data_IF_936935142826
#
_entry.id   IF_936935142826
#
_cell.length_a   1.000
_cell.length_b   1.000
_cell.length_c   1.000
_cell.angle_alpha   90.00
_cell.angle_beta   90.00
_cell.angle_gamma   90.00
#
_symmetry.space_group_name_H-M   'P 1'
#
loop_
_entity.id
_entity.type
_entity.pdbx_description
1 polymer ?
#
# COMPACT_ATOMS: atom_id res chain seq x y z
N UNK A 1 -22.82 36.64 -25.39
CA UNK A 1 -22.48 35.78 -25.10
C UNK A 1 -22.06 34.63 -24.99
N UNK A 2 -20.58 34.90 -26.17
CA UNK A 2 -19.88 33.76 -26.59
C UNK A 2 -18.35 34.61 -25.54
N UNK A 3 -18.53 35.73 -24.59
CA UNK A 3 -17.66 35.45 -23.72
C UNK A 3 -18.22 35.04 -22.18
N UNK A 4 -19.05 34.90 -22.05
CA UNK A 4 -19.32 34.38 -21.10
C UNK A 4 -19.27 32.81 -20.95
N UNK A 5 -19.80 32.23 -22.08
CA UNK A 5 -19.49 31.03 -22.55
C UNK A 5 -17.96 30.60 -22.44
N UNK A 6 -17.09 31.38 -22.57
CA UNK A 6 -15.54 31.26 -22.55
C UNK A 6 -15.21 31.72 -21.20
N UNK A 7 -15.89 31.95 -20.46
CA UNK A 7 -15.52 32.28 -18.73
C UNK A 7 -15.93 30.56 -18.51
N UNK A 8 -17.16 29.98 -18.67
CA UNK A 8 -17.57 29.00 -18.24
C UNK A 8 -16.68 27.85 -18.30
N UNK A 9 -16.20 27.93 -19.41
CA UNK A 9 -15.34 27.21 -20.08
C UNK A 9 -14.10 27.11 -19.32
N UNK A 10 -13.64 28.31 -18.98
CA UNK A 10 -12.13 28.80 -17.89
C UNK A 10 -12.69 27.83 -16.55
N UNK A 11 -14.36 28.29 -16.24
CA UNK A 11 -14.58 27.82 -14.62
C UNK A 11 -14.75 26.09 -14.64
N UNK A 12 -15.04 25.55 -15.87
CA UNK A 12 -14.93 23.80 -16.02
C UNK A 12 -13.65 23.38 -16.17
N UNK A 13 -12.59 24.42 -16.82
CA UNK A 13 -10.90 23.69 -16.87
C UNK A 13 -10.55 23.99 -15.31
N UNK A 14 -10.93 24.68 -14.59
CA UNK A 14 -10.49 24.60 -13.18
C UNK A 14 -10.95 24.15 -12.58
N UNK A 15 -12.10 23.48 -12.45
CA UNK A 15 -12.89 22.31 -11.68
C UNK A 15 -12.02 21.50 -12.05
N UNK A 16 -11.99 20.85 -13.50
CA UNK A 16 -11.01 19.67 -13.76
C UNK A 16 -9.34 19.41 -13.26
N UNK A 17 -8.92 20.50 -13.09
CA UNK A 17 -7.58 20.54 -12.64
C UNK A 17 -7.53 20.34 -11.38
N UNK A 18 -8.39 20.96 -10.60
CA UNK A 18 -8.85 21.01 -9.15
C UNK A 18 -8.59 19.39 -8.95
N UNK A 19 -9.75 18.61 -9.71
CA UNK A 19 -9.63 17.31 -8.71
C UNK A 19 -8.58 16.35 -9.59
N UNK A 20 -8.20 16.98 -10.70
CA UNK A 20 -6.44 16.68 -11.03
C UNK A 20 -5.67 16.86 -9.68
N UNK A 21 -5.90 17.95 -9.03
CA UNK A 21 -4.90 18.15 -7.67
C UNK A 21 -5.30 17.25 -6.90
N UNK A 22 -6.49 16.79 -6.53
CA UNK A 22 -7.03 16.17 -5.43
C UNK A 22 -6.81 15.16 -5.90
N UNK A 23 -6.83 14.39 -7.05
CA UNK A 23 -6.66 12.73 -7.40
C UNK A 23 -5.11 12.75 -7.34
N UNK A 24 -4.07 13.26 -7.42
CA UNK A 24 -2.55 13.26 -7.42
C UNK A 24 -1.95 13.19 -5.60
N UNK A 25 -2.98 14.30 -5.28
CA UNK A 25 -2.65 13.66 -3.70
C UNK A 25 -3.25 12.75 -3.09
N UNK A 26 -4.52 12.70 -3.74
CA UNK A 26 -5.19 10.98 -3.10
C UNK A 26 -4.20 9.86 -3.65
N UNK A 27 -3.10 9.59 -4.81
CA UNK A 27 -2.56 8.96 -5.07
C UNK A 27 -0.91 8.78 -4.22
N UNK A 28 -0.83 10.04 -3.77
CA UNK A 28 0.17 10.12 -3.12
C UNK A 28 0.04 9.46 -1.30
N UNK A 29 -0.90 10.00 -1.10
CA UNK A 29 -1.64 9.19 0.33
C UNK A 29 -1.74 7.50 0.44
N UNK A 30 -2.60 7.41 -1.12
CA UNK A 30 -3.06 6.00 -1.42
C UNK A 30 -1.44 5.27 -1.19
N UNK A 31 -0.77 5.68 -2.00
CA UNK A 31 0.87 4.88 -2.17
C UNK A 31 1.68 4.77 -0.79
N UNK A 32 1.56 6.00 0.38
CA UNK A 32 2.11 6.28 1.41
C UNK A 32 1.80 5.31 2.44
N UNK A 33 -0.16 5.24 2.57
CA UNK A 33 -0.33 4.25 3.45
C UNK A 33 -0.94 2.99 3.18
N UNK A 34 -1.64 2.76 2.06
CA UNK A 34 -1.25 1.43 1.64
C UNK A 34 0.16 0.61 1.42
N UNK A 35 1.28 0.93 1.22
CA UNK A 35 2.35 0.33 1.27
C UNK A 35 2.94 -0.05 2.50
N UNK A 36 2.54 1.55 3.47
CA UNK A 36 2.68 0.91 4.06
C UNK A 36 2.15 -0.03 5.88
N UNK A 37 0.88 -0.20 5.15
CA UNK A 37 0.15 -1.25 5.46
C UNK A 37 0.28 -2.03 5.54
N UNK A 38 0.38 -2.51 3.94
CA UNK A 38 1.44 -3.83 3.16
C UNK A 38 2.40 -4.71 3.89
N UNK A 39 3.78 -3.65 4.13
CA UNK A 39 4.81 -3.65 5.08
C UNK A 39 4.41 -3.96 6.62
N UNK A 40 3.60 -3.51 6.98
CA UNK A 40 2.81 -3.89 8.37
C UNK A 40 2.28 -5.27 8.43
N UNK A 41 1.47 -5.56 7.59
CA UNK A 41 0.85 -6.87 6.97
C UNK A 41 2.04 -7.60 7.39
N UNK A 42 3.09 -7.54 6.37
CA UNK A 42 4.01 -8.34 5.99
C UNK A 42 4.82 -9.17 6.90
N UNK A 43 5.41 -7.98 8.04
CA UNK A 43 5.68 -8.12 9.32
C UNK A 43 5.32 -8.80 10.75
N UNK A 44 3.80 -8.52 10.46
CA UNK A 44 2.91 -9.05 11.03
C UNK A 44 3.57 -10.96 11.24
N UNK A 45 2.65 -11.31 9.55
CA UNK A 45 2.37 -12.75 9.06
C UNK A 45 4.42 -13.31 9.63
N UNK A 46 5.41 -12.51 8.88
CA UNK A 46 6.54 -12.85 9.42
C UNK A 46 7.06 -13.10 10.81
N UNK A 47 6.54 -12.54 11.86
CA UNK A 47 7.16 -12.68 13.13
C UNK A 47 6.01 -13.49 14.03
N UNK A 48 4.67 -13.83 13.60
CA UNK A 48 4.30 -14.50 14.07
C UNK A 48 3.26 -15.77 13.51
N UNK A 49 4.10 -15.93 12.24
CA UNK A 49 3.34 -17.30 11.72
C UNK A 49 2.15 -17.89 11.62
N UNK A 50 1.01 -17.18 11.07
CA UNK A 50 -0.13 -17.30 11.45
C UNK A 50 -0.11 -18.83 10.91
N UNK A 51 -1.55 -19.20 12.00
CA UNK A 51 -2.39 -20.53 11.11
C UNK A 51 -3.15 -19.85 9.92
N UNK A 52 -3.46 -20.67 8.91
CA UNK A 52 -4.20 -20.27 8.04
C UNK A 52 -5.69 -19.42 8.17
N UNK A 53 -6.27 -19.77 8.77
CA UNK A 53 -7.88 -18.66 9.37
C UNK A 53 -7.02 -17.63 9.92
N UNK A 54 -5.98 -17.37 10.74
CA UNK A 54 -6.20 -16.14 10.95
C UNK A 54 -5.41 -15.34 9.91
N UNK A 55 -4.42 -16.12 8.70
CA UNK A 55 -3.72 -14.96 7.84
C UNK A 55 -5.12 -14.97 6.91
N UNK A 56 -6.07 -15.49 6.75
CA UNK A 56 -7.29 -15.59 5.68
C UNK A 56 -8.07 -14.24 6.37
N UNK A 57 -7.83 -13.96 7.30
CA UNK A 57 -8.81 -12.70 8.22
C UNK A 57 -8.14 -11.92 8.00
N UNK A 58 -7.04 -11.62 7.87
CA UNK A 58 -5.55 -10.34 7.81
C UNK A 58 -5.43 -10.36 6.28
N UNK A 59 -5.33 -10.85 5.57
CA UNK A 59 -5.48 -10.85 4.06
C UNK A 59 -6.91 -10.10 3.76
N UNK A 60 -8.28 -10.91 3.97
CA UNK A 60 -9.08 -9.96 3.58
C UNK A 60 -9.19 -8.63 4.42
N UNK A 61 -9.13 -8.55 5.97
CA UNK A 61 -8.89 -6.79 6.44
C UNK A 61 -8.12 -6.10 5.36
N UNK A 62 -6.92 -6.79 4.80
CA UNK A 62 -6.28 -5.95 3.96
C UNK A 62 -6.78 -5.44 2.90
N UNK A 63 -7.69 -6.50 2.15
CA UNK A 63 -8.20 -6.22 1.20
C UNK A 63 -9.09 -5.46 0.79
N UNK A 64 -9.91 -5.09 2.10
CA UNK A 64 -11.25 -4.04 2.57
C UNK A 64 -10.66 -2.80 2.88
N UNK A 65 -9.90 -2.28 3.31
CA UNK A 65 -8.80 -1.73 3.62
C UNK A 65 -8.00 -1.37 2.57
N UNK A 66 -7.79 -1.14 1.74
CA UNK A 66 -7.13 -1.14 0.33
C UNK A 66 -7.79 -0.55 -0.24
N UNK A 67 -9.03 -1.66 -0.69
CA UNK A 67 -10.46 -1.24 -1.61
C UNK A 67 -10.92 0.25 -1.16
N UNK A 68 -11.42 0.43 0.42
CA UNK A 68 -11.96 1.48 1.33
C UNK A 68 -10.98 2.40 0.74
N UNK A 69 -9.65 2.43 0.55
CA UNK A 69 -8.63 3.55 0.48
C UNK A 69 -8.75 4.13 -1.09
N UNK A 70 -8.80 2.89 -1.61
CA UNK A 70 -8.75 2.80 -3.76
C UNK A 70 -9.78 4.36 -3.86
N UNK A 71 -11.24 3.67 -3.24
CA UNK A 71 -12.38 4.56 -3.80
C UNK A 71 -12.40 5.56 -3.42
N UNK A 72 -12.12 5.50 -2.53
CA UNK A 72 -12.23 7.29 -1.53
C UNK A 72 -10.80 7.86 -2.19
N UNK A 73 -9.77 7.73 -2.88
CA UNK A 73 -8.44 8.36 -2.80
C UNK A 73 -7.92 8.35 -4.26
N UNK A 74 -8.84 7.80 -5.22
CA UNK A 74 -8.96 7.86 -6.55
C UNK A 74 -10.13 7.64 -7.12
N UNK A 75 -10.98 6.59 -7.23
CA UNK A 75 -11.89 6.72 -8.36
C UNK A 75 -13.22 7.99 -7.90
N UNK A 76 -12.95 8.10 -6.48
CA UNK A 76 -13.99 9.42 -6.25
C UNK A 76 -13.74 10.59 -7.02
N UNK A 77 -12.19 10.82 -6.89
CA UNK A 77 -11.69 11.92 -7.58
C UNK A 77 -11.92 12.24 -9.25
N UNK A 78 -11.46 10.58 -9.31
CA UNK A 78 -11.88 10.38 -11.63
C UNK A 78 -13.13 10.58 -11.11
N UNK A 79 -14.26 9.87 -10.74
CA UNK A 79 -15.63 10.42 -11.08
C UNK A 79 -16.04 11.85 -10.94
N UNK A 80 -15.45 12.84 -10.22
CA UNK A 80 -15.50 14.35 -10.37
C UNK A 80 -14.61 14.61 -11.41
N UNK A 81 -14.02 14.63 -12.12
CA UNK A 81 -13.25 14.92 -13.43
C UNK A 81 -14.25 14.58 -14.62
N UNK A 82 -14.95 13.75 -14.52
CA UNK A 82 -15.89 12.88 -15.76
C UNK A 82 -17.12 13.53 -15.23
N UNK A 83 -16.88 14.45 -14.31
CA UNK A 83 -18.72 15.39 -14.02
C UNK A 83 -19.71 14.51 -13.99
N UNK A 84 -19.50 12.66 -13.71
CA UNK A 84 -20.61 11.79 -13.56
C UNK A 84 -21.39 11.99 -12.23
N UNK A 85 -20.96 12.95 -11.16
CA UNK A 85 -21.75 12.99 -9.79
C UNK A 85 -21.76 14.67 -9.60
N UNK A 86 -22.19 14.92 -8.64
CA UNK A 86 -22.49 16.10 -8.58
C UNK A 86 -21.12 16.45 -8.07
N UNK A 87 -19.96 17.24 -8.58
CA UNK A 87 -18.80 18.21 -8.11
C UNK A 87 -18.86 19.26 -7.26
N UNK A 88 -17.93 20.49 -7.74
CA UNK A 88 -18.02 21.66 -7.07
C UNK A 88 -18.89 22.71 -8.47
N UNK A 89 -20.18 23.01 -7.56
CA UNK A 89 -20.73 23.78 -8.52
C UNK A 89 -20.26 25.44 -8.75
N UNK A 90 -20.61 26.26 -10.06
CA UNK A 90 -20.14 27.23 -10.53
C UNK A 90 -19.55 28.29 -9.47
N UNK A 91 -20.19 28.34 -8.63
CA UNK A 91 -20.52 29.53 -7.29
C UNK A 91 -19.33 29.22 -6.29
N UNK A 92 -19.52 28.02 -5.97
CA UNK A 92 -18.51 27.28 -5.33
C UNK A 92 -16.79 27.63 -5.72
N UNK A 93 -16.55 26.97 -7.23
CA UNK A 93 -15.61 27.19 -7.71
C UNK A 93 -15.06 28.42 -7.86
N UNK A 94 -15.73 29.04 -7.85
CA UNK A 94 -16.10 31.13 -7.70
C UNK A 94 -15.22 31.64 -6.57
N UNK A 95 -15.53 31.17 -5.64
CA UNK A 95 -15.57 31.45 -4.52
C UNK A 95 -13.67 31.05 -4.22
N UNK A 96 -13.51 29.49 -4.72
CA UNK A 96 -12.10 28.98 -4.39
C UNK A 96 -11.10 29.96 -5.18
N UNK A 97 -11.56 30.52 -6.76
CA UNK A 97 -10.89 31.42 -7.29
C UNK A 97 -10.38 32.38 -7.15
N UNK A 98 -11.45 33.18 -6.06
CA UNK A 98 -11.44 34.38 -5.53
C UNK A 98 -10.99 34.20 -4.57
N UNK A 99 -10.80 33.66 -3.22
CA UNK A 99 -9.70 33.75 -2.33
C UNK A 99 -8.21 33.16 -2.99
N UNK A 100 -8.25 33.40 -4.09
CA UNK A 100 -6.75 33.10 -4.58
C UNK A 100 -6.47 34.54 -5.48
N UNK A 101 -7.57 35.17 -6.39
CA UNK A 101 -7.69 36.07 -7.06
C UNK A 101 -8.56 37.12 -6.39
N UNK A 102 -8.36 38.03 -5.60
CA UNK A 102 -9.31 39.42 -4.53
C UNK A 102 -9.70 39.90 -5.64
N UNK A 103 -9.03 40.54 -6.49
CA UNK A 103 -9.08 41.62 -7.77
C UNK A 103 -10.60 40.83 -8.48
N UNK A 104 -11.08 39.67 -8.25
CA UNK A 104 -12.43 39.00 -9.33
C UNK A 104 -12.82 38.15 -8.26
N UNK A 105 -12.77 38.30 -7.12
CA UNK A 105 -13.43 37.39 -6.27
C UNK A 105 -15.24 37.80 -6.55
N UNK A 106 -16.00 39.20 -6.32
CA UNK A 106 -17.20 40.03 -6.52
C UNK A 106 -17.16 39.95 -7.75
N UNK A 107 -16.73 40.44 -8.68
CA UNK A 107 -16.86 40.11 -9.89
C UNK A 107 -17.46 38.96 -10.63
N UNK A 108 -16.60 37.80 -10.14
CA UNK A 108 -17.10 36.19 -10.65
C UNK A 108 -18.39 35.93 -9.96
N UNK A 109 -18.16 36.16 -8.51
CA UNK A 109 -19.48 35.69 -7.92
C UNK A 109 -20.95 36.17 -8.53
N UNK A 110 -20.24 38.12 -8.40
CA UNK A 110 -21.66 38.46 -9.09
C UNK A 110 -22.25 38.50 -10.75
N UNK A 111 -21.48 38.15 -11.44
CA UNK A 111 -21.75 37.57 -12.54
C UNK A 111 -22.59 36.28 -12.87
N UNK A 112 -22.06 34.85 -11.63
CA UNK A 112 -22.67 34.09 -11.84
C UNK A 112 -23.83 34.08 -10.82
N UNK A 113 -23.93 34.67 -10.03
CA UNK A 113 -25.21 34.88 -9.59
C UNK A 113 -26.48 35.56 -9.92
N UNK A 114 -26.22 36.75 -11.14
CA UNK A 114 -26.96 37.33 -12.27
C UNK A 114 -27.06 36.64 -13.27
N UNK A 115 -26.47 35.79 -13.78
CA UNK A 115 -26.50 34.24 -14.56
C UNK A 115 -27.60 33.49 -14.05
N UNK A 116 -27.71 32.95 -12.66
CA UNK A 116 -28.76 31.96 -12.46
C UNK A 116 -30.34 32.94 -11.72
N UNK A 117 -30.42 34.26 -12.12
CA UNK A 117 -31.55 34.93 -12.02
C UNK A 117 -32.14 34.57 -13.54
N UNK A 118 -33.53 35.35 -12.77
CA UNK A 118 -34.58 35.54 -14.68
C UNK A 118 -33.67 36.41 -15.76
N UNK A 119 -33.17 35.74 -17.27
CA UNK A 119 -32.95 36.47 -18.33
C UNK A 119 -33.93 37.61 -18.58
N UNK A 120 -34.82 38.47 -18.15
CA UNK A 120 -36.15 39.39 -18.54
C UNK A 120 -35.27 40.84 -19.37
N UNK A 121 -34.18 41.01 -18.91
CA UNK A 121 -33.72 41.97 -18.88
C UNK A 121 -32.00 42.30 -19.66
N UNK A 122 -32.53 43.28 -21.05
CA UNK A 122 -31.05 43.59 -21.64
C UNK A 122 -29.87 44.03 -21.32
N UNK A 123 -30.40 45.08 -19.74
CA UNK A 123 -29.16 45.65 -19.07
C UNK A 123 -28.73 44.48 -17.79
N UNK A 124 -29.15 43.18 -17.72
CA UNK A 124 -28.39 42.17 -17.37
C UNK A 124 -27.51 41.65 -18.26
N UNK A 125 -27.96 41.24 -19.54
CA UNK A 125 -26.99 40.88 -20.22
C UNK A 125 -25.90 41.60 -20.82
N UNK A 126 -25.73 42.82 -20.65
CA UNK A 126 -25.13 43.90 -21.20
C UNK A 126 -24.12 43.56 -19.79
N UNK A 127 -24.42 43.49 -18.66
CA UNK A 127 -23.47 43.72 -17.57
C UNK A 127 -22.89 42.44 -17.21
N UNK A 128 -23.44 41.31 -17.43
CA UNK A 128 -22.74 39.83 -17.92
C UNK A 128 -21.51 40.17 -18.63
N UNK A 129 -22.11 40.25 -19.67
CA UNK A 129 -20.83 40.59 -21.25
C UNK A 129 -19.60 41.28 -20.51
N UNK A 130 -19.79 42.69 -20.03
CA UNK A 130 -19.09 43.46 -19.83
C UNK A 130 -18.44 42.90 -18.96
N UNK A 131 -18.72 42.15 -17.55
CA UNK A 131 -18.19 41.67 -16.53
C UNK A 131 -16.78 40.45 -17.58
N UNK A 132 -17.86 40.13 -18.48
CA UNK A 132 -16.85 38.56 -18.79
C UNK A 132 -15.65 38.77 -19.67
N UNK A 133 -15.68 40.06 -20.11
CA UNK A 133 -14.18 40.99 -20.68
C UNK A 133 -13.55 41.06 -20.00
N UNK A 134 -13.88 41.62 -18.62
CA UNK A 134 -12.59 41.72 -17.90
C UNK A 134 -12.04 41.01 -17.05
N UNK A 135 -12.83 39.57 -17.10
CA UNK A 135 -12.58 38.56 -16.24
C UNK A 135 -11.50 37.38 -17.65
N UNK A 136 -11.94 37.50 -18.93
CA UNK A 136 -10.82 37.13 -19.68
C UNK A 136 -9.22 36.73 -19.95
N UNK A 137 -8.99 38.18 -19.27
CA UNK A 137 -7.06 37.88 -19.28
C UNK A 137 -6.92 36.63 -17.98
N UNK A 138 -7.79 36.52 -16.97
CA UNK A 138 -7.31 36.07 -15.92
C UNK A 138 -6.91 34.51 -16.10
N UNK A 139 -5.77 33.83 -15.63
CA UNK A 139 -5.76 32.22 -15.64
C UNK A 139 -6.81 31.57 -14.72
N UNK A 140 -7.46 31.35 -14.52
CA UNK A 140 -8.17 30.63 -13.16
C UNK A 140 -7.72 29.34 -12.85
N UNK A 141 -6.60 28.66 -13.96
CA UNK A 141 -6.05 27.14 -13.43
C UNK A 141 -5.17 27.25 -12.76
N UNK A 142 -4.41 28.54 -12.43
CA UNK A 142 -3.31 28.93 -11.94
C UNK A 142 -3.57 29.30 -9.98
N UNK A 143 -5.26 29.37 -9.81
CA UNK A 143 -5.29 29.28 -8.85
C UNK A 143 -5.63 27.42 -8.06
N UNK A 144 -4.90 26.55 -8.89
CA UNK A 144 -4.46 25.92 -8.15
C UNK A 144 -2.91 25.52 -8.53
N UNK A 145 -2.22 25.20 -7.36
CA UNK A 145 -1.05 24.70 -7.19
C UNK A 145 -0.70 23.69 -6.95
N UNK A 146 -0.26 22.26 -7.92
CA UNK A 146 0.49 21.01 -7.75
C UNK A 146 1.31 21.29 -7.14
N UNK A 147 2.86 22.04 -6.76
CA UNK A 147 3.90 21.67 -6.17
C UNK A 147 3.45 21.74 -4.96
N UNK A 148 2.46 22.12 -4.10
CA UNK A 148 1.92 22.25 -2.68
C UNK A 148 1.49 20.48 -2.49
N UNK A 149 1.85 19.83 -3.71
CA UNK A 149 1.52 18.14 -3.74
C UNK A 149 3.19 17.32 -2.77
N UNK A 150 3.68 18.29 -2.81
CA UNK A 150 5.52 17.96 -2.84
C UNK A 150 5.68 17.39 -1.15
N UNK A 151 4.51 17.83 -0.66
CA UNK A 151 4.67 18.17 0.96
C UNK A 151 4.10 16.65 1.61
N UNK A 152 3.49 16.04 0.44
CA UNK A 152 3.05 14.68 0.54
C UNK A 152 3.80 13.31 0.10
N UNK A 153 5.16 13.83 -0.62
CA UNK A 153 5.68 12.56 -0.86
C UNK A 153 6.49 12.70 0.14
N UNK A 154 6.84 13.44 1.09
CA UNK A 154 7.62 12.88 2.40
C UNK A 154 6.65 11.79 2.69
N UNK A 155 5.80 11.62 2.83
CA UNK A 155 5.12 10.46 3.63
C UNK A 155 5.44 9.34 2.69
N UNK A 156 5.59 9.31 1.40
CA UNK A 156 6.18 8.07 0.56
C UNK A 156 7.81 7.51 0.84
N UNK A 157 8.07 8.66 1.18
CA UNK A 157 9.56 8.46 1.97
C UNK A 157 9.96 7.37 3.01
N UNK A 158 8.78 7.63 3.69
CA UNK A 158 8.94 5.95 4.78
C UNK A 158 8.76 4.63 4.62
N UNK A 159 7.80 3.84 3.48
CA UNK A 159 8.10 2.92 3.64
C UNK A 159 9.45 2.68 2.45
N UNK A 160 9.75 3.29 1.79
CA UNK A 160 10.86 3.03 1.13
C UNK A 160 12.07 3.22 1.56
N UNK A 161 12.22 4.07 3.14
CA UNK A 161 13.40 3.73 3.48
C UNK A 161 13.17 2.25 4.55
N UNK A 162 11.84 1.54 4.88
CA UNK A 162 11.86 0.62 5.54
C UNK A 162 12.09 -0.17 4.64
N UNK A 163 11.78 -0.54 3.56
CA UNK A 163 12.22 -1.40 1.99
C UNK A 163 13.87 -1.29 1.95
N UNK A 164 14.49 0.17 2.15
CA UNK A 164 15.57 0.25 2.08
C UNK A 164 16.23 -0.58 2.78
N UNK A 165 15.91 -0.41 4.42
CA UNK A 165 16.85 -1.15 5.53
C UNK A 165 16.91 -2.57 5.52
N UNK A 166 15.88 -3.44 4.66
CA UNK A 166 15.45 -4.70 4.80
C UNK A 166 16.17 -5.25 3.56
N UNK A 167 16.55 -4.22 2.58
CA UNK A 167 17.12 -4.66 1.42
C UNK A 167 18.27 -4.91 2.28
N UNK A 168 19.05 -3.76 2.26
CA UNK A 168 20.58 -3.42 2.48
C UNK A 168 20.88 -4.52 3.84
N UNK A 169 19.98 -4.94 4.91
CA UNK A 169 20.68 -6.04 5.78
C UNK A 169 20.35 -7.50 5.11
N UNK A 170 20.16 -7.70 4.60
CA UNK A 170 20.08 -8.75 3.12
C UNK A 170 18.51 -9.69 3.65
N UNK A 171 18.02 -9.24 4.41
CA UNK A 171 16.37 -9.93 5.06
C UNK A 171 15.36 -9.62 3.97
N UNK A 172 15.68 -9.59 2.53
CA UNK A 172 14.66 -9.74 1.59
C UNK A 172 13.70 -10.44 1.71
N UNK A 173 14.31 -11.77 2.30
CA UNK A 173 13.09 -13.03 2.15
C UNK A 173 11.99 -12.69 3.62
N UNK A 174 12.07 -11.68 4.35
CA UNK A 174 10.48 -11.19 5.11
C UNK A 174 10.16 -10.65 4.70
N UNK A 175 9.92 -10.20 3.15
CA UNK A 175 8.99 -9.64 2.53
C UNK A 175 8.50 -10.82 1.47
N UNK A 176 9.13 -11.20 0.45
CA UNK A 176 9.16 -12.11 -0.49
C UNK A 176 8.06 -13.81 0.51
N UNK A 177 8.49 -14.15 1.45
CA UNK A 177 8.14 -15.12 1.92
C UNK A 177 6.94 -15.09 2.80
N UNK A 178 6.58 -14.13 3.30
CA UNK A 178 5.57 -13.20 3.61
C UNK A 178 4.63 -13.03 2.85
N UNK A 179 4.88 -12.09 1.84
CA UNK A 179 3.99 -11.93 0.56
C UNK A 179 3.36 -13.21 0.22
N UNK A 180 4.46 -14.17 -0.09
CA UNK A 180 3.63 -15.42 -0.82
C UNK A 180 2.94 -16.32 0.06
N UNK A 181 3.00 -16.27 1.92
CA UNK A 181 2.13 -16.88 2.64
C UNK A 181 0.82 -16.26 2.69
N UNK A 182 0.83 -14.97 2.98
CA UNK A 182 -0.56 -13.68 2.73
C UNK A 182 -0.89 -13.88 1.71
N UNK A 183 -0.82 -14.51 0.35
CA UNK A 183 -1.64 -14.08 -0.87
C UNK A 183 -2.04 -15.59 -0.91
N UNK A 184 -1.05 -16.98 -0.34
CA UNK A 184 -1.55 -18.24 -0.84
C UNK A 184 -1.90 -18.48 1.06
N UNK A 185 -3.20 -17.57 1.44
CA UNK A 185 -3.58 -17.74 2.97
C UNK A 185 -4.41 -18.61 3.58
N UNK A 186 -4.57 -19.78 2.00
CA UNK A 186 -5.29 -20.79 2.45
C UNK A 186 -4.40 -22.27 2.02
N UNK A 187 -2.77 -21.81 1.98
CA UNK A 187 -2.13 -23.09 2.21
C UNK A 187 -0.99 -23.02 3.53
N UNK A 188 -1.23 -24.53 3.71
CA UNK A 188 -0.74 -24.63 5.37
C UNK A 188 0.92 -24.25 4.87
N UNK A 189 1.16 -23.58 5.52
CA UNK A 189 2.81 -23.01 6.19
C UNK A 189 3.25 -23.72 7.11
N UNK A 190 4.68 -24.53 7.04
CA UNK A 190 4.83 -25.18 8.33
C UNK A 190 6.31 -23.92 8.43
N UNK A 191 6.57 -23.51 10.03
CA UNK A 191 8.19 -22.67 9.82
C UNK A 191 9.17 -24.18 9.58
N UNK A 192 10.21 -23.24 8.60
CA UNK A 192 11.56 -23.90 8.53
C UNK A 192 12.11 -24.82 9.48
N UNK A 193 12.20 -25.97 9.73
CA UNK A 193 12.87 -27.31 10.75
C UNK A 193 13.94 -26.40 11.17
N UNK A 194 14.11 -26.32 12.43
CA UNK A 194 15.51 -25.73 12.95
C UNK A 194 16.34 -26.27 12.82
N UNK A 195 16.31 -27.56 12.60
CA UNK A 195 17.29 -28.44 11.90
C UNK A 195 16.71 -29.53 11.62
N UNK A 196 18.00 -30.03 10.73
CA UNK A 196 18.01 -31.84 10.27
C UNK A 196 18.67 -32.67 10.02
N UNK A 197 18.44 -34.17 10.35
CA UNK A 197 19.61 -35.28 11.11
C UNK A 197 20.16 -35.91 9.65
N UNK A 198 21.68 -35.64 9.55
CA UNK A 198 22.57 -35.99 8.65
C UNK A 198 23.07 -37.46 9.46
N UNK A 199 22.58 -38.70 8.42
CA UNK A 199 23.66 -39.76 9.06
C UNK A 199 25.28 -39.90 8.29
N UNK A 200 26.13 -39.98 9.29
CA UNK A 200 27.65 -39.62 8.86
C UNK A 200 28.09 -41.33 8.53
N UNK A 201 27.36 -42.37 8.52
CA UNK A 201 27.90 -43.91 8.09
C UNK A 201 27.74 -43.91 6.55
N UNK A 202 28.97 -44.21 6.07
CA UNK A 202 28.68 -44.16 4.36
C UNK A 202 27.87 -45.91 4.45
N UNK A 203 27.63 -46.90 5.43
CA UNK A 203 26.84 -48.30 5.06
C UNK A 203 25.89 -48.12 6.52
N UNK A 204 24.74 -48.96 6.86
CA UNK A 204 23.76 -49.20 7.60
C UNK A 204 23.96 -50.68 7.04
N UNK A 205 24.93 -51.28 7.03
CA UNK A 205 25.15 -52.66 7.46
C UNK A 205 26.03 -53.41 7.78
N UNK A 206 26.10 -54.33 8.97
CA UNK A 206 26.82 -54.57 9.90
C UNK A 206 26.90 -56.37 9.77
N UNK A 207 27.79 -57.11 9.94
CA UNK A 207 27.89 -58.41 10.18
C UNK A 207 27.65 -58.65 11.84
N UNK A 208 26.74 -59.79 11.89
CA UNK A 208 25.52 -60.08 13.08
C UNK A 208 26.97 -60.59 13.89
N UNK A 209 26.26 -59.96 15.33
CA UNK A 209 27.51 -60.14 16.89
C UNK A 209 28.49 -59.21 16.74
N UNK A 210 28.93 -58.14 15.31
CA UNK A 210 30.16 -57.22 15.52
C UNK A 210 29.42 -55.67 16.17
N UNK A 211 30.23 -54.86 16.90
CA UNK A 211 29.75 -53.57 17.51
C UNK A 211 29.43 -52.75 15.93
N UNK A 212 28.59 -51.93 16.47
CA UNK A 212 27.89 -51.18 15.20
C UNK A 212 27.45 -49.45 15.78
N UNK A 213 28.22 -48.75 15.18
CA UNK A 213 28.35 -47.41 16.20
C UNK A 213 27.36 -46.35 14.89
N UNK A 214 26.49 -46.05 15.43
CA UNK A 214 25.78 -45.01 14.54
C UNK A 214 25.86 -43.60 14.90
N UNK A 215 26.65 -43.12 13.97
CA UNK A 215 26.55 -41.75 14.17
C UNK A 215 26.17 -40.78 12.75
N UNK A 216 25.13 -39.43 13.37
CA UNK A 216 24.12 -38.81 13.41
C UNK A 216 24.94 -37.49 13.73
N UNK A 217 24.47 -36.22 12.62
CA UNK A 217 25.07 -34.60 12.74
C UNK A 217 23.53 -33.87 12.61
N UNK A 218 23.40 -33.44 13.74
CA UNK A 218 22.72 -31.86 13.67
C UNK A 218 22.78 -30.68 12.39
N UNK A 219 22.35 -30.42 11.00
CA UNK A 219 22.69 -29.71 10.37
C UNK A 219 21.67 -28.47 10.55
N UNK A 220 21.70 -27.05 10.89
CA UNK A 220 21.00 -26.20 10.82
C UNK A 220 21.41 -25.16 11.93
N UNK A 221 20.35 -24.14 12.16
CA UNK A 221 20.23 -23.07 13.59
C UNK A 221 20.41 -23.43 14.76
N UNK A 222 19.70 -25.19 15.37
CA UNK A 222 19.44 -25.29 16.68
C UNK A 222 20.45 -26.56 16.25
N UNK A 223 20.58 -27.03 17.91
CA UNK A 223 21.61 -28.09 18.07
C UNK A 223 20.30 -28.78 19.11
N UNK A 224 20.08 -29.86 18.72
CA UNK A 224 18.93 -30.87 20.12
C UNK A 224 19.66 -31.08 21.37
N UNK A 225 19.30 -30.75 22.56
CA UNK A 225 19.88 -30.99 23.68
C UNK A 225 19.82 -32.90 23.56
N UNK A 226 19.11 -33.90 23.62
CA UNK A 226 18.79 -34.82 23.47
C UNK A 226 18.41 -35.52 22.05
N UNK A 227 18.97 -36.76 21.61
CA UNK A 227 18.63 -37.34 20.30
C UNK A 227 18.38 -38.76 20.89
N UNK A 228 17.08 -39.02 20.13
CA UNK A 228 16.50 -40.05 20.11
C UNK A 228 16.45 -41.36 18.88
N UNK A 229 16.77 -42.18 18.89
CA UNK A 229 16.50 -43.41 17.70
C UNK A 229 15.71 -44.32 17.94
N UNK A 230 14.37 -44.49 16.90
CA UNK A 230 13.30 -45.71 17.26
C UNK A 230 14.15 -46.87 16.51
N UNK A 231 14.51 -47.97 17.32
CA UNK A 231 14.81 -49.38 16.44
C UNK A 231 13.64 -50.31 17.13
N UNK A 232 13.44 -51.40 16.41
CA UNK A 232 12.59 -52.54 16.81
C UNK A 232 11.44 -51.99 17.74
N UNK A 233 10.95 -50.65 17.73
CA UNK A 233 10.03 -50.17 18.49
C UNK A 233 10.15 -49.83 20.38
N UNK A 234 11.54 -50.21 20.36
CA UNK A 234 12.39 -49.18 21.45
C UNK A 234 13.10 -47.50 20.83
N UNK A 235 13.02 -47.11 22.41
CA UNK A 235 13.34 -45.59 22.19
C UNK A 235 14.55 -45.45 22.44
N UNK A 236 15.87 -45.18 21.81
CA UNK A 236 16.98 -45.50 22.60
C UNK A 236 17.47 -44.04 22.01
N UNK A 237 17.98 -43.24 23.92
CA UNK A 237 19.09 -41.91 23.34
C UNK A 237 20.47 -41.94 22.79
N UNK A 238 20.86 -41.41 21.80
CA UNK A 238 22.28 -40.90 21.54
C UNK A 238 22.59 -40.34 22.14
N UNK A 239 24.40 -40.67 22.59
CA UNK A 239 25.59 -40.04 23.56
C UNK A 239 25.64 -38.66 22.27
N UNK A 240 25.77 -37.42 23.06
CA UNK A 240 26.14 -36.13 22.82
C UNK A 240 27.67 -36.46 22.78
N UNK A 241 28.32 -36.93 21.35
CA UNK A 241 29.97 -36.11 21.45
C UNK A 241 30.16 -35.01 21.32
N UNK A 242 29.34 -33.91 20.72
CA UNK A 242 29.77 -32.51 20.65
C UNK A 242 29.33 -31.85 19.37
N UNK A 243 29.73 -30.28 18.81
CA UNK A 243 29.26 -30.22 17.70
C UNK A 243 28.21 -30.34 16.91
N UNK A 244 27.32 -30.72 17.53
CA UNK A 244 26.01 -31.53 16.80
C UNK A 244 26.34 -32.55 16.76
N UNK A 245 27.23 -33.77 16.67
CA UNK A 245 27.22 -34.78 16.30
C UNK A 245 27.06 -36.04 17.69
N UNK A 246 26.40 -37.01 17.08
CA UNK A 246 25.04 -37.65 18.00
C UNK A 246 25.63 -38.86 17.86
N UNK A 247 25.83 -40.09 18.73
CA UNK A 247 26.10 -41.49 18.05
C UNK A 247 25.77 -42.77 19.31
N UNK A 248 25.08 -43.91 18.67
CA UNK A 248 24.66 -44.82 19.33
C UNK A 248 25.21 -45.92 18.83
N UNK A 249 25.77 -46.71 19.99
CA UNK A 249 26.48 -48.39 19.94
C UNK A 249 25.41 -49.18 20.06
N UNK A 250 25.35 -50.14 19.28
CA UNK A 250 24.74 -51.51 18.58
C UNK A 250 25.54 -52.51 19.32
N UNK A 251 24.99 -53.16 20.22
CA UNK A 251 25.95 -54.47 20.86
C UNK A 251 25.24 -55.41 20.78
#
# INVERSE_FOLDING_TARGET
MEDFNRIREKLQQFIKKYYFNELIKGLLLFMAIGVLYLIFTLFVEYFLWLKPVARSLLFWLFVIVELTLFVGYIIFPIIKIFGLKRGLNEVEASKIIGNHFPEVRDKLLNMLQLSEGMHNSELIVASIEQKSTELQPIPFKHAVDLTKNKKYLKYAVIPFFIWLLVFITGNISIFTDSFSRVVHYNKVYLPPAPFYFAVLNDSLLVVEGQPFILQVETVGNTVPENVKINFLNESYYLENTGMGKFQYSFS
#
